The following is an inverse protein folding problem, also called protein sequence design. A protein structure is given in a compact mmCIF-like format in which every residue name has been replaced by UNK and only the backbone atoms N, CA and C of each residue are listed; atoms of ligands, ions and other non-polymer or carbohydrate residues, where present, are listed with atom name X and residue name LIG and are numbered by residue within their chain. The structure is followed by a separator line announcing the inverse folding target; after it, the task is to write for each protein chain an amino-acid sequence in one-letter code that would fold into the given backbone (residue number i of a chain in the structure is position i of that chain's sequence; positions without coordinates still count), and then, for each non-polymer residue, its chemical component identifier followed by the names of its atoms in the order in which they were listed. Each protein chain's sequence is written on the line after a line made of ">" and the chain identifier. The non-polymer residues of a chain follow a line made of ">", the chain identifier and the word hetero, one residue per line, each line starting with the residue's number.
data_IF_680301311945
#
_entry.id   IF_680301311945
#
_cell.length_a   1.000
_cell.length_b   1.000
_cell.length_c   1.000
_cell.angle_alpha   90.00
_cell.angle_beta   90.00
_cell.angle_gamma   90.00
#
_symmetry.space_group_name_H-M   'P 1'
#
loop_
_entity.id
_entity.type
_entity.pdbx_description
1 polymer ?
#
# COMPACT_ATOMS: atom_id res chain seq x y z
N UNK A 1 24.44 -15.12 -4.84
CA UNK A 1 23.19 -14.25 -5.30
C UNK A 1 22.07 -14.74 -4.97
N UNK A 2 21.25 -14.19 -4.33
CA UNK A 2 19.84 -14.25 -2.87
C UNK A 2 18.93 -14.50 -3.78
N UNK A 3 17.85 -15.77 -3.63
CA UNK A 3 16.97 -16.60 -4.30
C UNK A 3 15.80 -15.42 -4.89
N UNK A 4 15.69 -14.31 -3.33
CA UNK A 4 15.07 -13.15 -3.30
C UNK A 4 14.81 -11.96 -4.39
N UNK A 5 16.00 -12.04 -5.12
CA UNK A 5 16.39 -11.19 -5.98
C UNK A 5 15.96 -11.45 -7.17
N UNK A 6 15.92 -13.33 -7.53
CA UNK A 6 15.54 -13.64 -9.14
C UNK A 6 13.88 -13.19 -9.25
N UNK A 7 13.13 -13.04 -7.95
CA UNK A 7 11.55 -12.62 -8.10
C UNK A 7 11.08 -11.17 -8.32
N UNK A 8 12.01 -10.83 -8.48
CA UNK A 8 11.65 -9.31 -9.19
C UNK A 8 12.33 -9.30 -10.59
N UNK A 9 11.57 -10.31 -11.99
CA UNK A 9 11.15 -10.45 -13.14
C UNK A 9 10.41 -9.69 -13.62
N UNK A 10 10.67 -8.85 -14.57
CA UNK A 10 9.35 -8.66 -15.72
C UNK A 10 10.21 -8.79 -17.18
N UNK A 11 9.12 -9.11 -18.01
CA UNK A 11 9.28 -9.28 -19.44
C UNK A 11 9.34 -7.73 -20.54
N UNK A 12 11.01 -8.01 -20.57
CA UNK A 12 11.26 -7.20 -21.74
C UNK A 12 11.11 -7.84 -23.48
N UNK A 13 11.71 -7.24 -24.39
CA UNK A 13 11.75 -7.82 -25.72
C UNK A 13 12.59 -8.91 -25.84
N UNK A 14 13.54 -8.93 -25.23
CA UNK A 14 14.44 -10.27 -25.61
C UNK A 14 14.12 -11.55 -24.12
N UNK A 15 13.15 -11.37 -23.71
CA UNK A 15 12.90 -12.30 -22.77
C UNK A 15 12.78 -12.06 -21.12
N UNK A 16 12.81 -12.71 -20.41
CA UNK A 16 12.80 -12.37 -18.75
C UNK A 16 13.83 -11.72 -18.47
N UNK A 17 13.87 -10.33 -17.74
CA UNK A 17 15.25 -9.62 -17.16
C UNK A 17 14.71 -9.27 -16.09
N UNK A 18 15.35 -8.97 -15.05
CA UNK A 18 15.92 -8.11 -14.21
C UNK A 18 14.93 -6.69 -13.83
N UNK A 19 14.18 -6.58 -12.81
CA UNK A 19 13.17 -4.99 -13.04
C UNK A 19 14.21 -4.03 -12.87
N UNK A 20 14.11 -2.88 -13.66
CA UNK A 20 14.90 -2.13 -12.96
C UNK A 20 13.81 -1.30 -12.14
N UNK A 21 14.16 0.17 -11.15
CA UNK A 21 13.23 1.13 -10.63
C UNK A 21 12.35 1.71 -11.48
N UNK A 22 13.15 2.14 -12.48
CA UNK A 22 11.95 2.72 -13.43
C UNK A 22 10.73 1.67 -14.24
N UNK A 23 10.87 -0.02 -14.28
CA UNK A 23 10.11 -0.58 -14.58
C UNK A 23 8.77 -0.68 -13.02
N UNK A 24 9.45 -0.42 -11.72
CA UNK A 24 8.88 -0.60 -11.25
C UNK A 24 7.98 0.41 -10.92
N UNK A 25 8.64 2.04 -10.68
CA UNK A 25 8.11 2.97 -11.08
C UNK A 25 6.74 3.65 -11.45
N UNK A 26 6.85 2.54 -13.61
CA UNK A 26 5.87 2.80 -14.37
C UNK A 26 4.81 1.80 -14.11
N UNK A 27 5.18 0.75 -13.21
CA UNK A 27 3.79 -0.21 -12.37
C UNK A 27 3.19 1.17 -11.43
N UNK A 28 3.49 1.52 -10.89
CA UNK A 28 2.73 2.29 -9.82
C UNK A 28 2.10 4.02 -10.54
N UNK A 29 1.95 4.19 -11.60
CA UNK A 29 1.59 5.44 -12.32
C UNK A 29 -0.36 5.07 -11.85
N UNK A 30 -0.61 4.10 -12.19
CA UNK A 30 -2.25 4.17 -11.41
C UNK A 30 -2.60 4.05 -10.22
N UNK A 31 -1.47 4.57 -9.25
CA UNK A 31 -1.37 4.48 -7.62
C UNK A 31 -2.36 6.30 -7.52
N UNK A 32 -3.59 6.14 -6.95
CA UNK A 32 -3.90 7.80 -6.59
C UNK A 32 -3.96 8.24 -5.71
N UNK A 33 -3.90 9.89 -5.60
CA UNK A 33 -3.36 10.33 -4.37
C UNK A 33 -4.32 11.54 -4.76
N UNK A 34 -5.41 11.97 -3.53
CA UNK A 34 -6.15 12.90 -3.75
C UNK A 34 -5.38 14.29 -3.06
N UNK A 35 -5.78 15.43 -4.03
CA UNK A 35 -5.71 16.76 -2.98
C UNK A 35 -6.24 16.83 -1.63
N UNK A 36 -7.27 16.43 -1.73
CA UNK A 36 -8.13 16.39 -0.09
C UNK A 36 -7.34 15.64 0.98
N UNK A 37 -6.27 14.59 0.10
CA UNK A 37 -5.54 13.82 1.01
C UNK A 37 -4.62 14.37 2.33
N UNK A 38 -4.82 14.46 3.71
CA UNK A 38 -3.64 15.18 4.65
C UNK A 38 -2.13 14.94 4.43
N UNK A 39 -1.50 16.11 4.29
CA UNK A 39 -0.33 16.02 4.35
C UNK A 39 0.59 15.27 4.49
N UNK A 40 0.63 14.78 5.99
CA UNK A 40 1.33 13.64 6.89
C UNK A 40 0.68 12.26 5.96
N UNK A 41 -0.68 11.85 5.93
CA UNK A 41 -0.71 10.94 4.76
C UNK A 41 -0.39 10.23 3.20
N UNK A 42 -0.63 11.59 3.06
CA UNK A 42 0.21 11.50 1.22
C UNK A 42 2.15 11.27 1.23
N UNK A 43 2.06 12.14 2.35
CA UNK A 43 3.47 11.89 2.47
C UNK A 43 4.06 10.49 2.73
N UNK A 44 3.31 9.49 3.49
CA UNK A 44 3.40 8.13 3.80
C UNK A 44 3.16 7.04 2.52
N UNK A 45 2.03 7.96 1.76
CA UNK A 45 1.82 7.15 0.61
C UNK A 45 2.93 7.34 -0.78
N UNK A 46 3.63 8.76 -0.40
CA UNK A 46 4.75 8.48 -1.36
C UNK A 46 5.93 8.17 -1.50
N UNK A 47 6.19 8.25 0.38
CA UNK A 47 7.42 7.28 0.72
C UNK A 47 7.21 5.32 0.63
N UNK A 48 5.89 5.24 1.03
CA UNK A 48 5.46 3.79 0.09
C UNK A 48 5.68 3.35 -1.07
N UNK A 49 5.64 4.60 -2.01
CA UNK A 49 5.64 4.27 -3.30
C UNK A 49 7.19 4.21 -3.65
N UNK A 50 7.94 5.41 -3.44
CA UNK A 50 9.27 5.09 -3.59
C UNK A 50 10.20 3.93 -2.84
N UNK A 51 9.78 3.70 -1.63
CA UNK A 51 10.15 1.97 -1.28
C UNK A 51 9.85 0.95 -2.24
N UNK A 52 8.66 1.43 -2.59
CA UNK A 52 8.37 0.07 -3.72
C UNK A 52 9.38 0.01 -4.86
N UNK A 53 9.72 1.09 -4.83
CA UNK A 53 10.76 1.66 -6.14
C UNK A 53 11.89 0.52 -6.22
N UNK A 54 12.14 1.10 -5.40
CA UNK A 54 13.62 1.17 -4.61
C UNK A 54 13.79 -0.21 -4.13
N UNK A 55 12.93 -1.06 -4.24
CA UNK A 55 12.56 -2.40 -3.12
C UNK A 55 13.83 -3.66 -4.55
N UNK A 56 14.47 -2.97 -6.02
CA UNK A 56 15.18 -3.59 -6.64
C UNK A 56 16.68 -3.52 -6.22
N UNK A 57 16.83 -2.76 -5.06
CA UNK A 57 18.45 -2.24 -4.00
C UNK A 57 18.23 -3.64 -3.15
N UNK A 58 17.08 -3.25 -2.63
CA UNK A 58 17.05 -3.85 -1.00
C UNK A 58 15.31 -4.54 -1.00
N UNK A 59 15.55 -5.73 -1.17
CA UNK A 59 14.23 -6.68 -1.25
C UNK A 59 12.70 -5.83 -0.11
N UNK A 60 13.77 -5.98 1.23
CA UNK A 60 13.19 -6.04 2.03
C UNK A 60 12.05 -4.90 2.34
N UNK A 61 12.44 -3.47 1.40
CA UNK A 61 11.61 -2.37 1.31
C UNK A 61 10.18 -2.80 0.30
N UNK A 62 9.97 -3.81 -0.59
CA UNK A 62 8.37 -4.19 -0.44
C UNK A 62 7.99 -4.61 0.98
N UNK A 63 8.11 -5.09 2.16
CA UNK A 63 7.79 -5.49 2.83
C UNK A 63 7.63 -3.94 3.84
N UNK A 64 8.86 -2.86 4.08
CA UNK A 64 8.71 -1.65 4.59
C UNK A 64 7.69 -0.87 3.65
N UNK A 65 7.39 -0.96 2.59
CA UNK A 65 6.29 0.53 1.91
C UNK A 65 4.92 -0.33 2.02
N UNK A 66 4.65 -1.59 1.76
CA UNK A 66 3.70 -2.11 2.54
C UNK A 66 2.96 -1.68 4.12
N UNK A 67 4.00 -1.73 4.77
CA UNK A 67 3.71 -0.93 6.04
C UNK A 67 3.37 0.36 5.84
N UNK A 68 4.17 1.46 5.59
CA UNK A 68 3.75 2.63 5.42
C UNK A 68 2.47 3.01 4.67
N UNK A 69 2.11 2.08 3.82
CA UNK A 69 1.08 2.13 3.22
C UNK A 69 -0.46 1.81 3.85
N UNK A 70 -0.15 1.02 4.86
CA UNK A 70 -1.14 0.88 6.01
C UNK A 70 -1.03 1.64 7.14
N UNK A 71 -0.36 2.54 7.78
CA UNK A 71 -0.38 3.30 8.01
C UNK A 71 -0.76 4.90 7.89
N UNK A 72 -0.68 4.74 6.22
CA UNK A 72 -1.29 6.12 6.00
C UNK A 72 -3.03 5.65 5.84
N UNK A 73 -3.48 4.01 5.68
CA UNK A 73 -4.71 4.34 5.63
C UNK A 73 -5.41 4.57 6.93
N UNK A 74 -4.43 3.73 8.25
CA UNK A 74 -4.98 3.72 9.31
C UNK A 74 -5.25 5.41 9.67
N UNK A 75 -4.24 6.51 9.27
CA UNK A 75 -4.53 7.98 9.46
C UNK A 75 -5.72 8.23 8.51
N UNK A 76 -6.23 7.96 7.71
CA UNK A 76 -7.37 8.28 6.18
C UNK A 76 -8.70 7.84 7.12
N UNK A 77 -8.76 6.68 7.63
CA UNK A 77 -9.55 6.03 8.32
C UNK A 77 -10.29 6.34 9.94
N UNK A 78 -8.71 7.22 10.25
CA UNK A 78 -9.05 8.04 11.65
C UNK A 78 -9.56 8.96 11.49
N UNK A 79 -8.83 9.96 10.41
CA UNK A 79 -9.66 10.83 9.90
C UNK A 79 -11.59 10.83 9.75
N UNK A 80 -11.32 10.01 8.74
CA UNK A 80 -12.74 9.79 8.48
C UNK A 80 -13.89 9.43 9.60
N UNK A 81 -13.79 8.72 10.43
CA UNK A 81 -14.33 8.34 11.51
C UNK A 81 -14.01 9.40 12.82
N UNK A 82 -13.52 10.37 13.19
CA UNK A 82 -12.82 10.78 13.94
C UNK A 82 -12.21 10.19 15.02
N UNK A 83 -11.60 9.06 14.92
CA UNK A 83 -11.55 7.94 16.04
C UNK A 83 -9.99 8.29 16.81
N UNK A 84 -10.32 7.84 18.31
CA UNK A 84 -9.21 7.81 19.14
C UNK A 84 -8.00 6.90 19.18
N UNK A 85 -6.85 7.20 19.46
CA UNK A 85 -5.35 6.05 19.39
C UNK A 85 -5.88 4.70 20.13
N UNK A 86 -7.01 4.81 20.89
CA UNK A 86 -7.05 3.13 21.50
C UNK A 86 -8.33 2.14 20.68
N UNK A 87 -8.79 2.51 19.41
CA UNK A 87 -9.24 2.12 18.32
C UNK A 87 -8.06 1.19 17.36
N UNK A 88 -8.21 -0.06 17.24
CA UNK A 88 -7.51 -0.76 16.66
C UNK A 88 -7.75 -1.03 15.11
N UNK A 89 -6.46 -0.48 13.98
CA UNK A 89 -6.81 -0.38 13.04
C UNK A 89 -7.78 -1.93 12.46
N UNK A 90 -7.72 -2.81 12.53
CA UNK A 90 -9.08 -3.89 11.98
C UNK A 90 -10.12 -3.61 12.54
N UNK A 91 -10.42 -2.72 13.74
CA UNK A 91 -11.64 -1.95 14.10
C UNK A 91 -12.14 -1.37 12.76
N UNK A 92 -11.12 -0.66 12.06
CA UNK A 92 -11.64 0.54 11.55
C UNK A 92 -11.29 0.11 9.88
N UNK A 93 -11.08 -1.07 9.52
CA UNK A 93 -10.82 -1.68 8.59
C UNK A 93 -12.47 -2.16 8.74
N UNK A 94 -12.65 -3.14 9.66
CA UNK A 94 -14.06 -3.91 9.80
C UNK A 94 -15.10 -2.46 9.53
N UNK A 95 -15.41 -1.89 10.20
CA UNK A 95 -16.11 -0.96 9.89
C UNK A 95 -16.61 -0.15 8.81
N UNK A 96 -15.10 0.25 7.79
CA UNK A 96 -15.39 0.23 6.47
C UNK A 96 -15.71 -0.34 5.63
N UNK A 97 -15.74 -1.83 5.88
CA UNK A 97 -16.24 -2.77 4.96
C UNK A 97 -17.40 -2.86 5.18
N UNK A 98 -18.20 -2.79 6.56
CA UNK A 98 -19.48 -2.72 7.39
C UNK A 98 -20.56 -1.76 6.34
N UNK A 99 -19.48 -0.70 5.85
CA UNK A 99 -20.44 0.51 5.52
C UNK A 99 -20.04 0.50 3.84
N UNK A 100 -19.89 -0.77 3.34
CA UNK A 100 -19.80 -0.99 1.62
C UNK A 100 -18.44 0.21 1.52
N UNK A 101 -17.64 0.74 1.89
CA UNK A 101 -16.11 1.54 1.57
C UNK A 101 -15.22 0.96 0.60
N UNK A 102 -14.90 -0.36 0.47
CA UNK A 102 -14.45 -2.00 0.27
C UNK A 102 -14.75 -2.64 -0.63
N UNK A 103 -13.87 -2.83 -1.79
CA UNK A 103 -14.38 -3.73 -2.64
C UNK A 103 -13.81 -5.24 -1.97
N UNK A 104 -14.26 -6.50 -2.23
CA UNK A 104 -13.83 -7.38 -1.66
C UNK A 104 -12.27 -7.92 -1.65
N UNK A 105 -11.80 -7.80 -3.23
CA UNK A 105 -10.67 -7.76 -3.62
C UNK A 105 -9.59 -6.89 -2.60
N UNK A 106 -9.48 -5.79 -1.75
CA UNK A 106 -9.15 -4.78 -1.00
C UNK A 106 -8.49 -5.33 -0.02
N UNK A 107 -9.97 -5.81 0.45
CA UNK A 107 -10.66 -5.96 2.11
C UNK A 107 -9.15 -7.75 2.19
N UNK A 108 -9.42 -8.43 1.17
CA UNK A 108 -8.49 -9.19 1.17
C UNK A 108 -6.67 -9.15 1.45
N UNK A 109 -6.52 -8.07 0.38
CA UNK A 109 -5.18 -7.77 0.32
C UNK A 109 -5.02 -6.47 1.88
N UNK A 110 -5.49 -6.00 2.00
CA UNK A 110 -5.03 -5.22 3.23
C UNK A 110 -5.37 -6.07 4.53
N UNK A 111 -6.09 -7.29 4.79
CA UNK A 111 -6.27 -8.14 5.60
C UNK A 111 -4.74 -8.66 5.67
N UNK A 112 -4.13 -9.08 4.59
CA UNK A 112 -2.66 -9.98 4.43
C UNK A 112 -1.95 -9.19 4.92
N UNK A 113 -1.76 -7.77 4.66
CA UNK A 113 -1.05 -6.63 4.74
C UNK A 113 -0.71 -6.74 6.39
N UNK A 114 -2.35 -6.31 6.98
CA UNK A 114 -2.03 -5.97 8.30
C UNK A 114 -1.45 -7.50 9.39
N UNK A 115 -1.89 -8.49 8.69
CA UNK A 115 -0.90 -9.75 9.17
C UNK A 115 0.51 -9.68 9.48
N UNK A 116 0.78 -9.39 8.07
CA UNK A 116 2.55 -8.91 7.95
C UNK A 116 2.45 -8.05 8.48
N UNK A 117 1.94 -6.52 8.72
CA UNK A 117 2.78 -5.44 9.71
C UNK A 117 2.88 -5.82 11.11
N UNK A 118 1.82 -6.99 11.92
CA UNK A 118 2.05 -7.51 12.87
C UNK A 118 3.30 -8.36 13.49
N UNK A 119 3.29 -9.04 12.35
CA UNK A 119 4.54 -9.84 12.36
C UNK A 119 5.93 -9.25 11.93
N UNK A 120 5.82 -8.07 11.34
CA UNK A 120 7.23 -7.24 11.32
C UNK A 120 7.30 -5.93 12.66
N UNK A 121 6.54 -5.66 12.85
CA UNK A 121 6.38 -4.86 14.19
C UNK A 121 6.80 -5.38 15.98
N UNK A 122 6.22 -6.94 15.55
CA UNK A 122 6.78 -7.80 16.69
C UNK A 122 8.29 -9.03 15.93
N UNK A 123 8.55 -8.45 15.57
CA UNK A 123 9.78 -9.16 15.07
C UNK A 123 9.64 -10.74 14.69
N UNK A 124 8.68 -11.52 14.33
CA UNK A 124 8.25 -12.84 14.68
C UNK A 124 8.12 -13.40 13.02
N UNK A 125 8.08 -12.36 12.04
CA UNK A 125 8.31 -12.93 10.60
C UNK A 125 8.53 -12.00 9.71
N UNK A 126 9.86 -12.08 9.23
CA UNK A 126 10.11 -11.45 7.95
C UNK A 126 9.88 -12.33 6.98
N UNK A 127 8.71 -12.23 6.95
CA UNK A 127 8.09 -12.97 5.54
C UNK A 127 8.49 -12.30 3.99
N UNK A 128 9.19 -12.82 3.12
CA UNK A 128 9.54 -12.14 1.89
C UNK A 128 8.13 -12.04 0.95
N UNK A 129 7.62 -10.77 0.48
CA UNK A 129 6.47 -10.59 -0.46
C UNK A 129 7.18 -10.62 -1.68
N UNK A 130 6.54 -11.14 -2.73
CA UNK A 130 6.60 -10.62 -4.39
C UNK A 130 6.10 -9.65 -4.66
N UNK A 131 6.90 -8.36 -5.64
CA UNK A 131 6.29 -7.47 -6.10
C UNK A 131 4.89 -7.28 -6.40
N UNK A 132 4.43 -8.76 -7.01
CA UNK A 132 2.80 -8.48 -7.25
C UNK A 132 2.40 -8.37 -5.82
N UNK A 133 2.08 -8.81 -4.74
CA UNK A 133 1.90 -8.72 -3.71
C UNK A 133 1.53 -7.68 -2.88
N UNK A 134 3.60 -7.03 -2.90
CA UNK A 134 3.32 -5.79 -2.62
C UNK A 134 2.43 -4.51 -3.04
N UNK A 135 2.96 -4.83 -4.35
CA UNK A 135 2.12 -3.80 -5.57
C UNK A 135 0.79 -3.73 -4.98
N UNK A 136 0.29 -5.01 -5.12
CA UNK A 136 -1.28 -5.54 -4.74
C UNK A 136 -1.80 -4.87 -3.58
N UNK A 137 -1.00 -4.49 -2.18
CA UNK A 137 -1.60 -4.21 -1.01
C UNK A 137 -1.22 -2.81 -1.21
N UNK A 138 -0.43 -2.28 -1.81
CA UNK A 138 -0.09 -0.56 -1.94
C UNK A 138 -0.97 0.26 -2.83
N UNK A 139 -1.22 -0.78 -4.02
CA UNK A 139 -2.42 -0.30 -4.58
C UNK A 139 -3.41 -0.51 -3.77
N UNK A 140 -4.05 -0.86 -3.20
CA UNK A 140 -5.56 -1.20 -2.55
C UNK A 140 -4.99 -0.13 -1.11
N UNK A 141 -4.29 0.39 -0.65
CA UNK A 141 -4.24 1.60 0.20
C UNK A 141 -4.46 2.71 -0.70
N UNK A 142 -3.74 3.10 -2.20
CA UNK A 142 -3.95 4.00 -2.68
C UNK A 142 -5.49 4.22 -3.17
N UNK A 143 -5.90 3.26 -3.14
CA UNK A 143 -7.67 3.27 -3.94
C UNK A 143 -8.43 3.49 -2.63
N UNK A 144 -8.11 3.04 -1.61
CA UNK A 144 -8.90 3.09 0.07
C UNK A 144 -8.71 4.76 0.74
N UNK A 145 -7.58 4.70 0.70
CA UNK A 145 -7.34 6.28 0.64
C UNK A 145 -8.20 7.33 -0.28
N UNK A 146 -7.82 7.69 -1.59
CA UNK A 146 -8.94 8.28 -2.36
C UNK A 146 -10.16 7.88 -2.20
N UNK A 147 -10.99 6.82 -1.98
CA UNK A 147 -12.01 6.72 -1.74
C UNK A 147 -12.39 7.48 -0.15
N UNK A 148 -11.93 7.76 1.13
CA UNK A 148 -11.95 7.86 1.82
C UNK A 148 -12.12 9.72 2.12
N UNK A 149 -10.88 10.11 1.27
CA UNK A 149 -10.89 11.47 1.27
C UNK A 149 -10.98 11.85 -0.08
N UNK A 150 -12.14 11.79 -0.90
CA UNK A 150 -11.93 11.99 -2.18
C UNK A 150 -12.10 13.42 -2.51
N UNK A 151 -11.43 14.11 -3.82
CA UNK A 151 -11.20 15.50 -3.93
C UNK A 151 -12.72 16.00 -3.93
N UNK A 152 -12.91 16.94 -3.31
CA UNK A 152 -14.40 17.33 -3.72
C UNK A 152 -14.82 17.42 -5.34
N UNK A 153 -16.47 16.93 -5.11
CA UNK A 153 -17.19 16.09 -6.73
C UNK A 153 -16.88 18.51 -7.24
N UNK A 154 -16.75 18.02 -8.76
CA UNK A 154 -17.15 19.58 -8.69
C UNK A 154 -18.22 20.50 -8.31
N UNK A 155 -18.13 21.47 -8.58
CA UNK A 155 -19.57 22.05 -8.24
C UNK A 155 -20.47 21.75 -9.29
N UNK A 156 -21.66 21.41 -9.18
CA UNK A 156 -22.42 21.11 -9.90
C UNK A 156 -23.24 22.19 -11.16
N UNK A 157 -22.97 22.09 -11.88
CA UNK A 157 -23.25 23.41 -12.68
C UNK A 157 -24.15 23.88 -13.19
#
# INVERSE_FOLDING_TARGET
>A
MDARSELISVMGPDGPRRASEADLRRSTTGWRLTEATPTGIAEMLKTSRDLYCSAVTYYDFFVVGVVWSLMAVEGALRERYAADDKVRLFQLIKRAQTEGLMEEAWIERLEAARKLRNGFVHARQTGAWSPGMASGAIAASHELVARLLPDEDPPCS
#
